data_IF_486982633140
#
_entry.id   IF_486982633140
#
_cell.length_a   1.000
_cell.length_b   1.000
_cell.length_c   1.000
_cell.angle_alpha   90.00
_cell.angle_beta   90.00
_cell.angle_gamma   90.00
#
_symmetry.space_group_name_H-M   'P 1'
#
loop_
_entity.id
_entity.type
_entity.pdbx_description
1 polymer ?
#
# COMPACT_ATOMS: atom_id res chain seq x y z
N UNK A 1 -25.32 0.71 -2.78
CA UNK A 1 -24.91 0.76 -2.97
C UNK A 1 -23.61 0.51 -4.07
N UNK A 2 -22.91 1.10 -5.30
CA UNK A 2 -22.41 0.62 -5.71
C UNK A 2 -20.39 0.74 -6.02
N UNK A 3 -19.85 0.34 -7.00
CA UNK A 3 -18.66 0.67 -6.88
C UNK A 3 -18.31 1.49 -7.36
N UNK A 4 -17.17 2.62 -6.37
CA UNK A 4 -16.43 3.86 -6.32
C UNK A 4 -15.41 4.05 -7.13
N UNK A 5 -15.40 4.61 -8.27
CA UNK A 5 -14.40 4.66 -9.15
C UNK A 5 -13.69 6.15 -8.80
N UNK A 6 -12.30 5.60 -8.65
CA UNK A 6 -11.50 6.85 -8.17
C UNK A 6 -10.52 7.80 -9.35
N UNK A 7 -11.07 9.24 -9.17
CA UNK A 7 -9.86 10.11 -9.42
C UNK A 7 -8.85 10.41 -8.25
N UNK A 8 -7.47 10.27 -8.76
CA UNK A 8 -6.79 10.06 -8.00
C UNK A 8 -6.36 11.41 -7.46
N UNK A 9 -5.47 11.24 -6.22
CA UNK A 9 -4.83 12.80 -5.80
C UNK A 9 -3.19 12.83 -6.44
N UNK A 10 -2.68 13.25 -6.60
CA UNK A 10 -1.21 13.15 -7.62
C UNK A 10 -0.56 14.56 -6.47
N UNK A 11 0.42 13.94 -5.54
CA UNK A 11 1.40 14.59 -5.06
C UNK A 11 2.89 14.66 -6.23
N UNK A 12 3.32 15.92 -6.36
CA UNK A 12 4.70 16.01 -6.72
C UNK A 12 5.87 15.44 -5.70
N UNK A 13 6.66 14.91 -6.24
CA UNK A 13 7.90 14.89 -5.24
C UNK A 13 9.23 14.99 -5.48
N UNK A 14 10.21 15.49 -4.62
CA UNK A 14 11.67 16.10 -5.69
C UNK A 14 12.08 14.33 -6.16
N UNK A 15 11.84 13.44 -5.67
CA UNK A 15 12.19 12.03 -6.38
C UNK A 15 11.69 11.25 -7.28
N UNK A 16 10.50 12.50 -7.42
CA UNK A 16 9.30 12.07 -8.42
C UNK A 16 9.92 11.71 -9.92
N UNK A 17 8.67 10.71 -10.81
CA UNK A 17 9.38 10.66 -12.15
C UNK A 17 7.61 10.82 -12.66
N UNK A 18 7.72 10.19 -13.99
CA UNK A 18 6.66 10.65 -15.33
C UNK A 18 6.38 8.89 -15.12
N UNK A 19 7.22 7.66 -14.87
CA UNK A 19 6.54 6.80 -15.14
C UNK A 19 5.00 5.97 -14.89
N UNK A 20 3.94 6.64 -14.29
CA UNK A 20 3.50 6.73 -13.84
C UNK A 20 2.35 6.43 -15.14
N UNK A 21 2.42 7.40 -15.49
CA UNK A 21 2.24 7.99 -17.02
C UNK A 21 2.31 6.40 -18.30
N UNK A 22 3.21 6.08 -18.22
CA UNK A 22 3.58 4.85 -19.10
C UNK A 22 3.08 3.35 -18.68
N UNK A 23 3.32 3.02 -17.25
CA UNK A 23 2.81 2.13 -16.44
C UNK A 23 1.22 1.87 -16.55
N UNK A 24 0.64 3.21 -16.34
CA UNK A 24 -1.09 3.05 -16.26
C UNK A 24 -1.68 3.99 -17.14
N UNK A 25 -1.12 4.39 -18.42
CA UNK A 25 -1.87 5.46 -19.14
C UNK A 25 -2.74 6.00 -18.35
N UNK A 26 -1.97 6.82 -17.00
CA UNK A 26 -2.47 8.16 -16.44
C UNK A 26 -1.75 9.59 -17.13
N UNK A 27 -2.87 10.53 -17.00
CA UNK A 27 -2.77 11.40 -17.38
C UNK A 27 -2.13 13.05 -16.37
N UNK A 28 -1.35 12.33 -16.02
CA UNK A 28 -0.28 13.19 -15.35
C UNK A 28 -0.31 14.54 -15.55
N UNK A 29 -0.82 15.61 -14.00
CA UNK A 29 0.14 17.28 -14.12
C UNK A 29 1.48 17.52 -14.49
N UNK A 30 1.70 18.39 -14.40
CA UNK A 30 3.59 18.83 -15.21
C UNK A 30 3.97 18.66 -13.80
N UNK A 31 5.43 18.63 -13.90
CA UNK A 31 6.21 18.38 -12.90
C UNK A 31 6.49 16.94 -12.58
N UNK A 32 7.15 16.50 -11.39
CA UNK A 32 7.75 15.69 -11.25
C UNK A 32 6.48 14.81 -10.04
N UNK A 33 6.07 14.05 -10.77
CA UNK A 33 4.85 13.15 -9.74
C UNK A 33 5.75 11.90 -9.15
N UNK A 34 6.04 11.80 -8.23
CA UNK A 34 6.56 10.96 -7.40
C UNK A 34 4.98 9.78 -6.62
N UNK A 35 3.80 10.10 -6.11
CA UNK A 35 2.71 9.46 -5.72
C UNK A 35 1.67 9.95 -6.24
N UNK A 36 1.00 8.95 -6.77
CA UNK A 36 -0.19 8.44 -7.49
C UNK A 36 -1.56 8.14 -6.18
N UNK A 37 -2.06 8.86 -5.28
CA UNK A 37 -3.17 8.89 -4.36
C UNK A 37 -4.19 8.19 -4.67
N UNK A 38 -4.46 6.57 -4.79
CA UNK A 38 -5.45 6.23 -5.79
C UNK A 38 -6.76 6.31 -4.70
N UNK A 39 -6.93 5.59 -3.65
CA UNK A 39 -7.78 5.64 -2.43
C UNK A 39 -7.56 6.19 -1.59
N UNK A 40 -7.31 7.29 -1.10
CA UNK A 40 -6.88 8.22 -0.02
C UNK A 40 -8.10 9.26 0.31
N UNK A 41 -8.14 9.24 1.73
CA UNK A 41 -8.90 10.08 2.76
C UNK A 41 -8.07 10.24 3.79
N UNK A 42 -6.96 11.31 3.67
CA UNK A 42 -6.20 12.18 4.46
C UNK A 42 -6.16 13.48 4.18
N UNK A 43 -5.96 14.55 5.03
CA UNK A 43 -6.21 15.94 5.17
C UNK A 43 -4.57 16.30 4.07
N UNK A 44 -3.75 15.63 3.80
CA UNK A 44 -2.92 16.28 3.03
C UNK A 44 -3.21 15.95 1.48
N UNK A 45 -4.18 14.47 1.26
CA UNK A 45 -4.67 14.12 0.34
C UNK A 45 -6.20 13.70 0.22
N UNK A 46 -6.91 13.97 -0.49
CA UNK A 46 -8.05 12.71 -1.21
C UNK A 46 -8.51 12.82 -2.83
N UNK A 47 -8.65 11.51 -2.95
CA UNK A 47 -9.08 11.29 -3.94
C UNK A 47 -10.44 11.21 -3.90
N UNK A 48 -11.27 11.66 -5.28
CA UNK A 48 -12.61 11.20 -5.73
C UNK A 48 -13.33 10.61 -6.37
N UNK A 49 -14.52 10.60 -5.99
CA UNK A 49 -15.08 9.30 -7.09
C UNK A 49 -15.60 10.00 -8.04
N UNK A 50 -15.33 9.56 -9.17
CA UNK A 50 -15.41 9.93 -10.54
C UNK A 50 -17.20 9.30 -10.87
N UNK A 51 -17.97 8.48 -10.83
CA UNK A 51 -18.62 7.82 -11.24
C UNK A 51 -19.91 8.06 -10.05
N UNK A 52 -21.42 7.57 -11.14
CA UNK A 52 -22.58 7.78 -10.53
C UNK A 52 -23.03 8.95 -9.32
N UNK A 53 -23.81 8.50 -8.49
CA UNK A 53 -24.18 9.46 -7.77
C UNK A 53 -23.89 10.43 -7.05
N UNK A 54 -21.95 9.92 -6.38
CA UNK A 54 -21.35 10.32 -5.81
C UNK A 54 -20.36 11.57 -5.95
N UNK A 55 -20.18 11.16 -7.06
CA UNK A 55 -19.53 11.99 -8.52
C UNK A 55 -18.77 13.31 -8.17
N UNK A 56 -17.71 13.11 -7.56
CA UNK A 56 -17.21 14.82 -6.80
C UNK A 56 -16.88 14.48 -5.84
N UNK A 57 -17.43 13.78 -5.01
CA UNK A 57 -17.57 13.54 -3.10
C UNK A 57 -15.90 13.04 -3.03
N UNK A 58 -15.59 13.49 -1.64
CA UNK A 58 -14.54 12.38 -0.96
C UNK A 58 -15.35 11.24 -0.21
N UNK A 59 -14.39 10.33 -0.32
CA UNK A 59 -14.45 8.98 0.69
C UNK A 59 -15.57 9.68 2.02
N UNK A 60 -14.58 10.63 2.55
CA UNK A 60 -15.00 11.20 3.98
C UNK A 60 -16.41 12.06 4.12
N UNK A 61 -16.81 12.39 2.74
CA UNK A 61 -18.37 12.88 2.29
C UNK A 61 -19.33 11.83 2.41
N UNK A 62 -19.01 10.52 1.89
CA UNK A 62 -19.68 9.91 1.87
C UNK A 62 -19.81 9.20 2.85
N UNK A 63 -18.75 8.58 3.99
CA UNK A 63 -18.83 8.54 5.19
C UNK A 63 -19.71 8.76 5.82
N UNK A 64 -20.20 10.23 6.21
CA UNK A 64 -20.21 11.39 6.66
C UNK A 64 -22.44 10.45 7.01
N UNK A 65 -22.79 9.75 5.57
CA UNK A 65 -23.86 9.31 5.61
C UNK A 65 -24.23 8.00 5.68
N UNK A 66 -22.94 7.33 4.82
CA UNK A 66 -23.08 5.80 4.47
C UNK A 66 -22.20 4.97 5.28
N UNK A 67 -21.43 5.12 6.26
CA UNK A 67 -19.95 4.36 6.93
C UNK A 67 -20.69 3.19 6.89
N UNK A 68 -21.98 2.82 7.60
CA UNK A 68 -22.13 1.21 7.71
C UNK A 68 -22.05 0.14 6.17
N UNK A 69 -22.70 1.06 5.15
CA UNK A 69 -22.61 0.61 3.99
C UNK A 69 -21.51 0.43 2.72
N UNK A 70 -20.28 1.35 3.48
CA UNK A 70 -18.75 1.32 2.97
C UNK A 70 -18.08 0.33 3.52
N UNK A 71 -18.07 0.46 4.94
CA UNK A 71 -17.22 -0.12 5.51
C UNK A 71 -17.42 -1.69 6.23
N UNK A 72 -18.89 -1.80 6.36
CA UNK A 72 -19.29 -2.94 6.58
C UNK A 72 -19.49 -2.78 8.97
N UNK A 73 -18.08 -3.84 8.91
CA UNK A 73 -18.02 -4.18 10.09
C UNK A 73 -16.68 -3.50 10.65
N UNK A 74 -15.74 -2.90 9.49
CA UNK A 74 -14.70 -2.18 9.90
C UNK A 74 -14.73 -0.72 10.46
N UNK A 75 -14.13 -0.06 10.79
CA UNK A 75 -14.48 1.46 11.58
C UNK A 75 -13.08 2.11 11.01
N UNK A 76 -14.18 3.52 11.27
CA UNK A 76 -12.94 4.30 10.63
C UNK A 76 -11.38 4.76 11.13
N UNK A 77 -10.85 5.30 10.65
CA UNK A 77 -9.50 6.15 11.91
C UNK A 77 -10.26 6.62 13.08
N UNK A 78 -8.90 7.54 13.96
CA UNK A 78 -9.52 7.99 15.12
C UNK A 78 -10.63 9.46 14.43
N UNK A 79 -10.38 9.96 13.61
CA UNK A 79 -10.49 11.38 12.83
C UNK A 79 -11.43 10.66 12.04
N UNK A 80 -12.25 9.94 11.98
CA UNK A 80 -12.84 9.67 11.08
C UNK A 80 -13.35 9.10 10.05
N UNK A 81 -11.75 9.23 9.47
CA UNK A 81 -11.40 8.79 8.20
C UNK A 81 -12.04 7.43 7.55
N UNK A 82 -11.64 7.35 6.22
CA UNK A 82 -11.17 5.43 5.50
C UNK A 82 -10.01 5.20 6.35
N UNK A 83 -9.61 3.93 6.52
CA UNK A 83 -8.50 3.00 7.19
C UNK A 83 -7.61 2.81 6.42
N UNK A 84 -7.81 2.41 5.89
CA UNK A 84 -6.63 2.74 4.33
C UNK A 84 -5.85 4.09 3.57
N UNK A 85 -4.94 3.94 3.22
CA UNK A 85 -4.29 4.76 2.03
C UNK A 85 -3.45 3.67 0.74
N UNK A 86 -4.03 3.93 0.21
CA UNK A 86 -3.61 3.45 -1.38
C UNK A 86 -3.08 4.01 -2.22
N UNK A 87 -1.39 3.81 -2.42
CA UNK A 87 -0.54 4.91 -3.64
C UNK A 87 -0.24 4.27 -4.81
N UNK A 88 0.09 4.69 -5.65
CA UNK A 88 1.01 3.86 -6.61
C UNK A 88 2.26 5.41 -6.73
N UNK A 89 3.57 4.70 -6.53
CA UNK A 89 5.05 5.47 -6.88
C UNK A 89 5.90 5.33 -7.76
N UNK A 90 6.75 6.25 -8.22
CA UNK A 90 7.43 6.60 -9.20
C UNK A 90 8.80 6.85 -8.66
N UNK A 91 9.69 6.54 -7.63
CA UNK A 91 11.08 6.38 -7.95
C UNK A 91 11.62 7.05 -8.46
N UNK A 92 12.31 7.92 -8.99
CA UNK A 92 12.93 8.44 -10.05
C UNK A 92 14.22 8.08 -9.23
N UNK A 93 14.31 9.08 -8.61
CA UNK A 93 15.55 9.11 -7.24
C UNK A 93 14.97 8.41 -6.08
N UNK A 94 15.94 7.91 -5.37
CA UNK A 94 15.85 7.29 -4.03
C UNK A 94 15.44 8.30 -3.24
N UNK A 95 13.82 7.55 -2.03
CA UNK A 95 13.45 8.37 -1.44
C UNK A 95 14.28 8.48 0.07
N UNK A 96 14.05 8.88 1.02
CA UNK A 96 14.78 9.17 2.16
C UNK A 96 15.01 7.90 3.03
N UNK A 97 15.86 7.44 3.53
CA UNK A 97 15.61 6.51 4.51
C UNK A 97 15.04 6.62 5.67
N UNK A 98 13.81 6.09 6.30
CA UNK A 98 12.73 6.33 7.27
C UNK A 98 12.71 5.12 7.65
N UNK A 99 11.21 5.46 9.06
CA UNK A 99 10.61 4.59 9.62
C UNK A 99 9.59 4.92 10.00
N UNK A 100 8.26 4.05 10.50
CA UNK A 100 6.91 4.67 11.06
C UNK A 100 6.65 3.97 12.06
N UNK A 101 6.09 4.54 13.37
CA UNK A 101 5.82 4.49 14.59
C UNK A 101 4.42 3.40 14.24
N UNK A 102 4.10 2.51 15.40
CA UNK A 102 2.96 1.55 15.37
C UNK A 102 1.85 2.41 15.94
N UNK A 103 0.96 2.10 16.07
CA UNK A 103 -0.22 2.75 16.39
C UNK A 103 -0.05 3.17 18.09
N UNK A 104 0.65 2.78 18.93
CA UNK A 104 0.37 2.80 20.36
C UNK A 104 1.21 3.99 20.38
N UNK A 105 2.08 4.18 19.62
CA UNK A 105 3.62 5.16 19.77
C UNK A 105 2.32 6.49 19.26
N UNK A 106 2.03 6.39 17.61
CA UNK A 106 1.15 7.25 17.19
C UNK A 106 0.31 7.86 17.92
N UNK A 107 -0.36 7.32 18.49
CA UNK A 107 -1.51 7.92 19.65
C UNK A 107 -1.35 8.73 20.52
N UNK A 108 -0.01 8.33 20.85
CA UNK A 108 0.84 8.65 22.64
C UNK A 108 1.34 10.33 21.88
N UNK A 109 1.66 10.64 21.37
CA UNK A 109 2.86 11.68 20.78
C UNK A 109 2.27 12.46 19.08
N UNK A 110 1.42 11.88 18.32
CA UNK A 110 0.52 12.37 17.45
C UNK A 110 -0.47 12.37 17.02
N UNK A 111 -1.30 13.52 17.48
CA UNK A 111 -2.60 13.48 17.50
C UNK A 111 -3.82 13.35 16.45
N UNK A 112 -4.18 12.31 16.84
CA UNK A 112 -5.38 11.38 15.75
C UNK A 112 -4.86 11.03 14.74
N UNK A 113 -3.01 10.77 14.28
CA UNK A 113 -2.55 9.92 13.92
C UNK A 113 -2.63 8.41 13.74
N UNK A 114 -2.93 7.63 13.42
CA UNK A 114 -2.38 6.05 12.83
C UNK A 114 -1.28 5.79 12.83
N UNK A 115 -0.54 4.72 13.20
CA UNK A 115 0.41 4.14 13.30
C UNK A 115 0.54 3.70 11.39
N UNK A 116 1.81 3.45 11.21
CA UNK A 116 1.87 2.93 9.46
C UNK A 116 2.33 1.88 9.37
N UNK A 117 1.43 0.66 8.94
CA UNK A 117 1.91 -0.57 8.47
C UNK A 117 1.78 -0.65 6.85
N UNK A 118 2.70 -1.11 6.50
CA UNK A 118 2.46 -0.76 5.26
C UNK A 118 2.78 -2.20 4.29
N UNK A 119 2.40 -2.44 3.14
CA UNK A 119 3.15 -3.35 2.12
C UNK A 119 3.28 -2.34 0.87
N UNK A 120 4.37 -2.96 -0.20
CA UNK A 120 4.54 -2.86 -1.06
C UNK A 120 4.56 -3.92 -2.15
N UNK A 121 4.30 -3.72 -3.50
CA UNK A 121 4.20 -4.98 -4.45
C UNK A 121 4.62 -4.00 -5.71
N UNK A 122 5.66 -4.76 -6.21
CA UNK A 122 6.91 -4.24 -7.14
C UNK A 122 6.31 -4.45 -8.34
N UNK A 123 5.55 -3.07 -9.40
CA UNK A 123 5.11 -3.22 -10.52
C UNK A 123 6.02 -3.37 -11.65
N UNK A 124 7.41 -2.28 -11.79
CA UNK A 124 8.25 -2.23 -12.48
C UNK A 124 9.85 -1.61 -11.22
N UNK A 125 10.87 -2.55 -11.91
CA UNK A 125 12.24 -2.21 -11.58
C UNK A 125 13.09 -2.50 -12.61
N UNK A 126 13.93 -1.48 -12.66
CA UNK A 126 15.19 -1.45 -13.72
C UNK A 126 16.18 -2.78 -13.32
N UNK A 127 16.87 -3.01 -14.07
CA UNK A 127 18.08 -3.95 -13.82
C UNK A 127 18.78 -3.53 -12.51
N UNK A 128 18.82 -4.56 -11.79
CA UNK A 128 19.64 -4.16 -10.48
C UNK A 128 18.75 -3.31 -9.40
N UNK A 129 18.00 -3.25 -9.44
CA UNK A 129 16.95 -2.07 -7.96
C UNK A 129 17.01 -2.86 -6.85
N UNK A 130 17.01 -2.02 -6.16
CA UNK A 130 17.38 -1.84 -4.88
C UNK A 130 16.61 -1.36 -3.78
N UNK A 131 16.18 -2.11 -2.68
CA UNK A 131 15.58 -1.66 -1.75
C UNK A 131 16.31 -1.43 -0.23
N UNK A 132 16.67 -0.57 0.73
CA UNK A 132 16.66 -0.64 1.99
C UNK A 132 15.95 -1.15 2.81
N UNK A 133 16.17 -2.28 3.41
CA UNK A 133 14.99 -3.05 4.17
C UNK A 133 15.41 -3.80 5.71
N UNK A 134 15.34 -3.08 6.83
CA UNK A 134 15.76 -2.86 7.75
C UNK A 134 17.36 -3.01 8.00
N UNK A 135 17.78 -3.26 9.46
CA UNK A 135 19.49 -3.01 9.80
C UNK A 135 20.34 -4.42 9.60
N UNK A 136 21.64 -3.81 9.51
CA UNK A 136 22.50 -5.01 9.54
C UNK A 136 22.54 -5.99 10.59
N UNK A 137 22.93 -7.04 10.64
CA UNK A 137 22.41 -8.09 12.13
C UNK A 137 23.49 -7.54 12.84
N UNK A 138 23.14 -7.23 14.23
CA UNK A 138 23.54 -6.99 15.44
C UNK A 138 23.77 -5.48 15.34
N UNK A 139 23.30 -4.62 14.92
CA UNK A 139 22.83 -2.98 14.57
C UNK A 139 22.15 -2.25 16.08
N UNK A 140 22.92 -2.48 17.24
CA UNK A 140 21.94 -2.10 18.02
C UNK A 140 21.35 -0.17 18.24
N UNK A 141 21.19 0.25 19.23
CA UNK A 141 20.53 2.11 19.09
C UNK A 141 21.49 2.89 19.16
N UNK A 142 22.67 2.11 19.73
CA UNK A 142 23.97 3.38 20.45
C UNK A 142 24.99 2.89 19.16
N UNK A 143 24.83 2.23 18.75
CA UNK A 143 25.89 2.05 17.13
C UNK A 143 24.77 2.96 16.47
N UNK A 144 23.95 3.15 15.85
CA UNK A 144 23.04 3.38 15.13
C UNK A 144 23.29 4.52 15.23
N UNK A 145 22.63 4.80 16.37
CA UNK A 145 23.17 7.19 17.18
C UNK A 145 24.15 7.29 16.65
N UNK A 146 25.56 6.81 17.06
CA UNK A 146 26.83 7.48 16.91
C UNK A 146 27.16 7.73 15.09
N UNK A 147 26.56 6.15 14.71
CA UNK A 147 26.68 6.23 12.84
C UNK A 147 25.70 7.68 12.69
N UNK A 148 24.37 7.72 13.03
CA UNK A 148 24.13 9.05 12.11
C UNK A 148 24.48 10.14 12.75
N UNK A 149 25.28 10.50 13.66
CA UNK A 149 25.86 11.56 13.82
C UNK A 149 27.63 11.75 13.44
N UNK A 150 28.10 10.63 12.88
CA UNK A 150 28.69 10.63 11.93
C UNK A 150 28.59 10.41 10.46
N UNK A 151 27.14 10.44 10.35
CA UNK A 151 27.14 10.20 8.81
C UNK A 151 27.40 9.21 8.21
N UNK A 152 27.04 8.04 8.96
CA UNK A 152 27.40 6.68 8.28
C UNK A 152 26.28 5.84 8.41
N UNK A 153 24.97 6.36 8.61
CA UNK A 153 23.98 5.14 8.60
C UNK A 153 23.73 4.51 7.92
N UNK A 154 24.12 4.74 6.62
CA UNK A 154 24.38 3.69 5.62
C UNK A 154 25.19 2.72 5.29
N UNK A 155 26.23 2.64 6.36
CA UNK A 155 27.07 1.26 6.53
C UNK A 155 26.25 0.01 7.51
N UNK A 156 25.38 0.98 8.32
CA UNK A 156 24.55 0.05 9.05
C UNK A 156 22.98 -1.00 8.14
N UNK A 157 22.81 -0.13 7.22
CA UNK A 157 21.53 -0.56 6.35
C UNK A 157 21.90 -2.28 5.68
N UNK A 158 20.56 -2.82 5.88
CA UNK A 158 20.36 -3.75 5.00
C UNK A 158 19.82 -3.43 3.59
N UNK A 159 20.96 -3.96 2.58
CA UNK A 159 20.15 -3.71 1.04
C UNK A 159 19.35 -5.00 0.39
N UNK A 160 18.55 -5.43 0.18
CA UNK A 160 17.86 -6.41 -1.35
C UNK A 160 17.47 -5.62 -2.43
N UNK A 161 17.69 -6.51 -3.05
CA UNK A 161 17.61 -6.59 -4.43
C UNK A 161 15.88 -6.80 -5.65
N UNK A 162 15.11 -6.45 -5.17
CA UNK A 162 13.60 -6.59 -5.83
C UNK A 162 13.62 -6.35 -7.75
N UNK A 163 12.73 -7.44 -8.00
CA UNK A 163 11.76 -7.12 -9.36
C UNK A 163 10.48 -7.72 -9.24
N UNK A 164 10.20 -7.16 -10.27
CA UNK A 164 8.34 -6.80 -10.84
C UNK A 164 7.87 -8.28 -10.80
N UNK A 165 6.62 -8.43 -9.74
CA UNK A 165 6.02 -9.01 -8.89
C UNK A 165 6.34 -9.68 -6.96
N UNK A 166 7.86 -8.78 -6.83
CA UNK A 166 8.07 -9.07 -5.71
C UNK A 166 6.90 -8.14 -4.38
N UNK A 167 6.81 -8.73 -3.33
CA UNK A 167 6.13 -8.31 -2.48
C UNK A 167 6.84 -7.90 -1.57
N UNK A 168 6.53 -6.64 -0.77
CA UNK A 168 7.60 -6.47 0.59
C UNK A 168 6.30 -6.14 1.86
N UNK A 169 7.18 -6.68 3.26
CA UNK A 169 5.76 -6.04 4.71
C UNK A 169 6.72 -5.00 5.17
N UNK A 170 6.04 -4.63 5.37
CA UNK A 170 6.70 -2.79 6.43
C UNK A 170 6.17 -2.97 7.65
N UNK A 171 6.39 -3.96 8.46
CA UNK A 171 5.70 -3.77 10.16
C UNK A 171 6.55 -2.03 10.57
N UNK A 172 5.80 -1.85 11.54
CA UNK A 172 6.61 -0.83 12.42
C UNK A 172 7.35 -0.98 12.73
N UNK A 173 8.44 0.40 13.03
CA UNK A 173 9.80 -0.12 13.54
C UNK A 173 11.17 -0.16 12.51
N UNK A 174 9.98 -0.73 10.99
CA UNK A 174 11.28 -1.06 10.39
C UNK A 174 11.86 -0.03 9.50
N UNK A 175 13.08 0.08 9.58
CA UNK A 175 13.62 0.68 8.87
C UNK A 175 14.18 1.00 7.15
N UNK A 176 13.11 1.87 6.43
CA UNK A 176 13.78 1.29 5.03
C UNK A 176 13.52 2.94 4.35
N UNK A 177 13.83 2.31 2.98
CA UNK A 177 14.04 3.15 1.46
C UNK A 177 13.55 2.49 0.65
N UNK A 178 12.81 3.24 -0.44
CA UNK A 178 13.05 2.73 -1.92
C UNK A 178 13.94 3.57 -2.74
N UNK A 179 15.05 2.94 -3.36
CA UNK A 179 15.56 3.17 -4.28
C UNK A 179 15.54 3.59 -5.40
N UNK A 180 15.84 4.40 -6.37
CA UNK A 180 15.50 4.29 -7.67
C UNK A 180 15.35 3.39 -8.71
N UNK A 181 14.94 3.92 -9.38
CA UNK A 181 14.55 2.77 -10.74
C UNK A 181 13.13 1.81 -10.37
N UNK A 182 12.51 2.47 -9.59
CA UNK A 182 10.86 1.50 -8.92
C UNK A 182 9.78 2.02 -8.82
N UNK A 183 9.13 1.56 -9.43
CA UNK A 183 7.47 1.66 -9.32
C UNK A 183 6.81 0.83 -8.98
N UNK A 184 6.24 0.75 -7.55
CA UNK A 184 5.00 0.15 -6.89
C UNK A 184 4.00 0.56 -6.67
N UNK A 185 3.12 -0.13 -6.17
CA UNK A 185 1.97 0.20 -5.47
C UNK A 185 2.29 -0.42 -3.62
N UNK A 186 1.36 1.00 -2.98
CA UNK A 186 1.65 0.91 -1.38
C UNK A 186 0.11 0.45 -0.85
N UNK A 187 -0.05 -0.36 0.03
CA UNK A 187 -1.26 -0.50 0.62
C UNK A 187 -1.19 -0.18 2.00
N UNK A 188 -1.29 0.79 2.78
CA UNK A 188 -0.78 1.27 4.01
C UNK A 188 -2.03 1.48 5.15
N UNK A 189 -2.11 1.35 6.25
CA UNK A 189 -2.94 2.54 7.28
C UNK A 189 -3.24 3.52 6.49
N UNK A 190 -3.87 4.37 7.27
CA UNK A 190 -4.32 5.91 6.18
C UNK A 190 -3.54 7.15 7.60
N UNK A 191 -2.04 7.25 7.32
CA UNK A 191 -1.24 7.89 8.39
C UNK A 191 -0.18 8.38 7.11
N UNK A 192 0.09 9.25 7.50
CA UNK A 192 1.72 9.78 6.55
C UNK A 192 2.45 10.47 7.66
N UNK A 193 2.89 9.46 8.53
CA UNK A 193 3.86 9.67 9.62
C UNK A 193 5.15 9.15 9.00
N UNK A 194 6.18 10.05 8.69
CA UNK A 194 7.66 9.69 8.49
C UNK A 194 8.89 10.52 9.51
N UNK A 195 9.57 9.44 9.94
CA UNK A 195 10.36 9.92 10.73
C UNK A 195 11.50 9.89 9.67
N UNK A 196 12.22 10.71 9.23
CA UNK A 196 13.14 10.62 8.65
C UNK A 196 14.44 10.48 9.10
N UNK A 197 15.24 10.00 8.49
CA UNK A 197 16.82 9.63 9.63
C UNK A 197 17.82 10.00 7.92
N UNK A 198 17.41 9.89 6.85
CA UNK A 198 18.46 10.02 5.82
C UNK A 198 18.13 10.79 4.81
N UNK A 199 18.68 11.95 4.33
CA UNK A 199 17.96 12.34 2.87
C UNK A 199 19.11 12.14 1.85
N UNK A 200 19.95 11.67 1.87
CA UNK A 200 20.89 11.19 0.32
C UNK A 200 21.58 13.39 0.31
N UNK A 201 21.50 13.95 1.27
CA UNK A 201 22.11 15.50 1.74
C UNK A 201 21.84 16.22 0.37
N UNK A 202 20.61 15.86 -0.05
CA UNK A 202 19.70 16.73 -0.66
C UNK A 202 19.39 17.80 -0.46
N UNK A 203 18.70 19.01 -0.95
CA UNK A 203 18.83 20.59 -0.87
C UNK A 203 17.23 20.70 -1.41
N UNK A 204 16.32 21.32 -0.83
CA UNK A 204 15.38 22.12 -1.95
C UNK A 204 16.15 22.98 -2.93
N UNK A 205 15.25 23.40 -4.08
CA UNK A 205 15.78 24.71 -4.96
C UNK A 205 15.75 25.86 -4.49
N UNK A 206 15.20 25.98 -2.46
CA UNK A 206 15.63 27.27 -1.80
C UNK A 206 16.75 27.00 -1.12
N UNK A 207 17.34 25.78 -0.90
CA UNK A 207 19.17 25.74 -0.41
C UNK A 207 18.85 24.81 0.75
N UNK A 208 17.41 25.04 1.57
CA UNK A 208 17.10 24.01 2.41
C UNK A 208 17.35 22.82 2.26
N UNK A 209 17.46 21.92 3.58
CA UNK A 209 17.68 20.47 3.51
C UNK A 209 16.26 20.29 4.77
N UNK A 210 15.50 19.11 4.28
CA UNK A 210 14.17 18.40 4.94
C UNK A 210 14.65 18.20 6.09
N UNK A 211 13.76 18.26 6.93
CA UNK A 211 13.79 17.94 8.86
C UNK A 211 14.49 16.41 8.71
N UNK A 212 15.16 16.36 9.58
CA UNK A 212 15.21 14.79 10.13
C UNK A 212 15.12 14.67 11.32
N UNK A 213 14.41 13.51 11.60
CA UNK A 213 13.51 13.04 12.94
C UNK A 213 14.47 12.27 13.77
N UNK A 214 15.91 12.07 13.74
CA UNK A 214 16.80 11.07 14.57
C UNK A 214 15.90 10.64 15.84
N UNK A 215 15.60 11.31 17.07
CA UNK A 215 15.07 11.16 17.88
C UNK A 215 13.76 10.40 18.33
N UNK A 216 13.00 10.55 17.44
CA UNK A 216 11.57 10.25 17.25
C UNK A 216 11.91 9.23 16.45
N UNK A 217 13.07 8.32 15.46
CA UNK A 217 13.00 7.58 14.82
C UNK A 217 13.71 6.40 15.29
N UNK A 218 14.39 6.63 16.66
CA UNK A 218 15.25 6.16 17.43
C UNK A 218 14.03 5.37 18.49
N UNK A 219 13.36 5.99 18.94
CA UNK A 219 12.43 5.86 19.63
C UNK A 219 11.56 4.44 19.34
N UNK A 220 11.24 4.32 17.40
CA UNK A 220 10.20 3.48 17.33
C UNK A 220 10.99 2.35 16.53
N UNK A 221 12.55 2.35 16.31
CA UNK A 221 13.35 1.41 15.67
C UNK A 221 13.14 0.04 16.18
N UNK A 222 12.50 -1.04 15.37
CA UNK A 222 13.35 -2.24 15.82
C UNK A 222 14.26 -2.71 15.71
N UNK A 223 15.36 -3.04 16.35
CA UNK A 223 16.94 -3.44 16.70
C UNK A 223 16.72 -4.61 16.87
N UNK A 224 15.71 -5.91 16.88
CA UNK A 224 15.84 -6.92 16.82
C UNK A 224 15.46 -7.63 15.43
N UNK A 225 15.06 -6.62 14.48
CA UNK A 225 13.86 -7.48 13.70
C UNK A 225 15.52 -7.77 12.35
N UNK A 226 15.42 -9.28 12.73
CA UNK A 226 16.08 -9.97 11.25
C UNK A 226 15.63 -10.57 9.79
N UNK A 227 14.38 -10.58 9.97
CA UNK A 227 13.60 -10.97 8.68
C UNK A 227 14.00 -9.59 7.36
N UNK A 228 14.97 -9.94 6.81
CA UNK A 228 15.22 -8.86 5.52
C UNK A 228 15.20 -9.36 4.25
N UNK A 229 13.94 -9.87 3.74
CA UNK A 229 13.87 -10.61 2.32
C UNK A 229 12.47 -10.27 1.80
N UNK A 230 12.15 -10.08 0.69
CA UNK A 230 11.00 -10.19 -0.31
C UNK A 230 10.07 -11.14 0.67
N UNK A 231 8.71 -11.12 0.46
CA UNK A 231 7.44 -11.94 1.03
C UNK A 231 7.80 -13.50 0.03
N UNK A 232 7.54 -14.29 0.80
CA UNK A 232 6.84 -15.75 0.41
C UNK A 232 5.36 -15.73 0.09
N UNK A 233 5.00 -15.75 -1.12
CA UNK A 233 3.82 -15.46 -1.34
C UNK A 233 2.59 -17.02 -1.37
N UNK A 234 1.58 -16.98 -1.51
CA UNK A 234 1.07 -18.28 -1.77
C UNK A 234 0.00 -18.35 -3.06
N UNK A 235 -0.01 -19.30 -3.80
CA UNK A 235 -0.47 -19.10 -5.13
C UNK A 235 -1.61 -20.17 -5.08
N UNK A 236 -2.78 -19.65 -5.40
CA UNK A 236 -4.29 -20.94 -5.12
C UNK A 236 -4.28 -20.51 -7.25
N UNK A 237 -4.38 -21.54 -8.09
CA UNK A 237 -5.05 -21.72 -9.32
C UNK A 237 -6.57 -22.45 -9.30
N UNK A 238 -7.61 -21.79 -9.75
CA UNK A 238 -8.85 -22.23 -10.04
C UNK A 238 -9.00 -21.78 -11.26
N UNK A 239 -9.98 -22.86 -12.07
CA UNK A 239 -10.96 -22.34 -13.92
C UNK A 239 -9.61 -21.34 -14.14
N UNK A 240 -8.33 -21.52 -14.58
CA UNK A 240 -7.65 -20.98 -15.26
C UNK A 240 -7.70 -19.56 -14.67
N UNK A 241 -7.69 -18.90 -13.13
CA UNK A 241 -7.46 -18.10 -13.08
C UNK A 241 -6.57 -17.81 -11.81
N UNK A 242 -4.97 -17.02 -11.80
CA UNK A 242 -4.42 -17.30 -10.20
C UNK A 242 -4.66 -16.25 -9.28
N UNK A 243 -5.14 -16.53 -8.13
CA UNK A 243 -4.69 -15.86 -6.76
C UNK A 243 -3.37 -15.89 -6.06
N UNK A 244 -2.88 -15.22 -5.92
CA UNK A 244 -1.67 -14.65 -5.22
C UNK A 244 -1.78 -13.76 -3.72
N UNK A 245 -1.69 -14.49 -2.73
CA UNK A 245 -1.80 -13.97 -1.39
C UNK A 245 -1.07 -13.65 -0.78
N UNK A 246 -1.03 -11.98 -1.46
CA UNK A 246 1.00 -11.72 -0.76
C UNK A 246 0.61 -11.63 1.01
N UNK A 247 0.03 -11.11 1.49
CA UNK A 247 0.35 -11.07 3.33
C UNK A 247 -1.44 -10.79 3.59
N UNK A 248 -1.62 -11.25 4.61
CA UNK A 248 -2.58 -10.53 6.00
C UNK A 248 -2.19 -10.16 7.42
N UNK A 249 -2.45 -8.87 7.50
CA UNK A 249 -1.91 -8.31 8.93
C UNK A 249 -3.37 -7.82 9.19
N UNK A 250 -2.69 -7.34 11.01
CA UNK A 250 -4.14 -6.94 11.66
C UNK A 250 -4.82 -6.02 11.03
N UNK A 251 -4.28 -5.26 9.84
CA UNK A 251 -5.20 -4.40 8.94
C UNK A 251 -5.58 -4.47 8.01
N UNK A 252 -4.80 -5.45 6.99
CA UNK A 252 -5.10 -5.44 5.61
C UNK A 252 -5.27 -6.80 5.26
N UNK A 253 -5.44 -7.66 3.97
CA UNK A 253 -5.62 -8.49 3.15
C UNK A 253 -5.24 -8.22 1.82
N UNK A 254 -3.82 -7.87 1.35
CA UNK A 254 -3.05 -7.86 -0.06
C UNK A 254 -3.19 -9.49 -0.75
N UNK A 255 -4.20 -9.30 -1.87
CA UNK A 255 -3.99 -10.35 -2.74
C UNK A 255 -3.25 -9.86 -4.41
N UNK A 256 -2.70 -10.66 -5.38
CA UNK A 256 -2.81 -10.39 -6.66
C UNK A 256 -4.24 -11.13 -7.76
N UNK A 257 -4.87 -10.84 -8.25
CA UNK A 257 -5.57 -11.83 -8.93
C UNK A 257 -5.58 -11.84 -10.24
N UNK A 258 -4.99 -12.62 -11.00
CA UNK A 258 -4.82 -12.42 -12.75
C UNK A 258 -6.01 -13.70 -12.98
N UNK A 259 -7.03 -12.30 -14.23
CA UNK A 259 -8.00 -13.28 -14.30
C UNK A 259 -7.91 -13.26 -15.99
N UNK A 260 -8.27 -14.74 -16.16
CA UNK A 260 -8.18 -15.23 -17.74
C UNK A 260 -9.74 -15.08 -18.73
N UNK A 261 -11.02 -15.39 -17.55
CA UNK A 261 -12.52 -15.61 -18.08
C UNK A 261 -13.52 -14.59 -17.11
N UNK A 262 -13.25 -15.05 -15.98
CA UNK A 262 -14.50 -14.51 -14.83
C UNK A 262 -13.96 -15.35 -13.82
N UNK A 263 -14.26 -14.23 -12.75
CA UNK A 263 -13.98 -14.10 -11.51
C UNK A 263 -14.90 -13.62 -10.80
N UNK A 264 -15.41 -14.61 -9.62
CA UNK A 264 -16.58 -14.48 -9.03
C UNK A 264 -16.48 -13.62 -7.05
N UNK A 265 -16.81 -12.95 -6.60
CA UNK A 265 -16.68 -12.58 -5.13
C UNK A 265 -17.79 -12.12 -4.94
N UNK A 266 -17.57 -11.76 -3.45
CA UNK A 266 -18.58 -11.29 -2.47
C UNK A 266 -17.74 -10.23 -1.28
N UNK A 267 -18.28 -8.79 -1.06
CA UNK A 267 -18.30 -7.57 -0.06
C UNK A 267 -18.75 -8.51 1.15
N UNK A 268 -17.92 -9.32 1.72
CA UNK A 268 -19.12 -10.14 2.67
C UNK A 268 -19.77 -9.40 4.36
N UNK A 269 -18.71 -8.86 4.89
CA UNK A 269 -18.39 -7.64 6.05
C UNK A 269 -17.86 -6.79 5.87
N UNK A 270 -16.72 -6.70 5.05
CA UNK A 270 -16.18 -5.29 4.55
C UNK A 270 -16.15 -5.14 3.40
N UNK A 271 -15.09 -3.75 2.79
CA UNK A 271 -15.13 -3.03 1.59
C UNK A 271 -13.78 -4.40 0.96
N UNK A 272 -13.90 -3.88 -0.71
CA UNK A 272 -12.78 -4.66 -1.36
C UNK A 272 -12.38 -3.14 -1.87
N UNK A 273 -10.99 -2.79 -1.98
CA UNK A 273 -10.59 -1.91 -2.78
C UNK A 273 -9.40 -3.08 -4.08
N UNK A 274 -10.18 -2.52 -5.46
CA UNK A 274 -9.89 -3.13 -6.46
C UNK A 274 -8.58 -2.22 -7.31
N UNK A 275 -7.52 -2.21 -7.57
CA UNK A 275 -6.56 -1.47 -8.44
C UNK A 275 -5.96 -2.31 -10.03
N UNK A 276 -6.52 -1.69 -10.86
CA UNK A 276 -6.08 -2.52 -11.82
C UNK A 276 -4.73 -2.19 -12.48
N UNK A 277 -3.89 -3.13 -12.61
CA UNK A 277 -2.63 -3.15 -12.78
C UNK A 277 -2.63 -3.66 -14.16
N UNK A 278 -2.94 -4.70 -14.74
CA UNK A 278 -2.75 -4.92 -16.06
C UNK A 278 -4.30 -5.07 -17.48
N UNK A 279 -4.56 -4.88 -17.87
CA UNK A 279 -5.76 -5.39 -19.33
C UNK A 279 -6.81 -4.86 -19.38
N UNK A 280 -7.81 -5.03 -19.10
CA UNK A 280 -9.14 -4.57 -19.68
C UNK A 280 -10.00 -5.15 -19.05
N UNK A 281 -10.78 -4.86 -18.79
CA UNK A 281 -12.74 -6.08 -18.51
C UNK A 281 -13.69 -5.38 -18.11
N UNK A 282 -14.75 -5.89 -17.21
CA UNK A 282 -16.04 -5.29 -16.61
C UNK A 282 -16.23 -5.75 -15.77
N UNK A 283 -17.17 -5.07 -14.53
CA UNK A 283 -17.17 -5.57 -13.39
C UNK A 283 -18.98 -5.36 -13.15
N UNK A 284 -19.28 -6.37 -12.44
CA UNK A 284 -21.08 -6.38 -12.38
C UNK A 284 -21.55 -6.94 -11.52
N UNK A 285 -22.94 -7.01 -11.21
CA UNK A 285 -23.48 -7.98 -9.50
C UNK A 285 -24.72 -7.04 -9.02
N UNK A 286 -25.04 -7.71 -8.58
CA UNK A 286 -26.32 -6.79 -7.77
C UNK A 286 -27.21 -6.04 -8.44
N UNK A 287 -27.20 -5.25 -7.83
CA UNK A 287 -28.26 -3.86 -8.12
C UNK A 287 -27.50 -2.61 -8.71
N UNK A 288 -26.75 -2.60 -9.59
CA UNK A 288 -25.92 -1.77 -10.03
C UNK A 288 -25.52 -2.25 -11.55
N UNK A 289 -25.49 -1.15 -12.41
CA UNK A 289 -25.03 -0.99 -13.98
C UNK A 289 -23.54 -1.44 -14.22
N UNK A 290 -23.21 -2.18 -15.06
CA UNK A 290 -21.69 -2.53 -15.08
C UNK A 290 -20.71 -1.37 -15.13
N UNK A 291 -19.79 -1.66 -14.49
CA UNK A 291 -18.56 -0.64 -14.54
C UNK A 291 -17.25 -1.45 -15.49
N UNK A 292 -16.83 -0.53 -16.36
CA UNK A 292 -15.88 -0.80 -17.41
C UNK A 292 -14.15 -0.90 -15.60
N UNK A 293 -13.65 -1.51 -16.53
CA UNK A 293 -12.54 -1.76 -16.06
C UNK A 293 -11.08 -1.91 -16.94
N UNK A 294 -10.07 -0.78 -16.22
CA UNK A 294 -8.83 -0.58 -17.53
C UNK A 294 -7.84 -0.58 -16.65
N UNK A 295 -7.12 -0.65 -16.86
CA UNK A 295 -5.11 -0.86 -16.28
C UNK A 295 -5.64 0.78 -15.75
N UNK A 296 -4.71 1.11 -14.75
CA UNK A 296 -4.61 2.74 -13.79
C UNK A 296 -5.56 3.01 -12.97
N UNK A 297 -7.08 2.07 -13.07
CA UNK A 297 -8.29 2.53 -12.59
C UNK A 297 -8.15 1.96 -10.94
N UNK A 298 -9.30 2.33 -10.06
CA UNK A 298 -9.28 1.92 -9.20
C UNK A 298 -10.05 2.25 -8.27
N UNK A 299 -11.06 1.28 -7.69
CA UNK A 299 -11.91 0.93 -7.08
C UNK A 299 -12.07 0.60 -5.58
N UNK A 300 -13.08 1.39 -4.94
CA UNK A 300 -13.42 0.52 -3.75
C UNK A 300 -15.28 0.00 -4.29
N UNK A 301 -15.58 -1.17 -3.62
CA UNK A 301 -16.60 -1.91 -3.57
C UNK A 301 -17.14 -1.70 -1.73
N UNK A 302 -17.79 -1.37 -1.78
CA UNK A 302 -18.64 -0.87 -0.81
C UNK A 302 -19.05 -2.19 0.20
N UNK A 303 -18.80 -2.51 1.66
CA UNK A 303 -19.24 -3.91 1.94
C UNK A 303 -20.84 -4.08 1.84
N UNK A 304 -21.34 -2.99 1.58
CA UNK A 304 -23.10 -3.26 0.73
C UNK A 304 -23.34 -4.09 -0.65
N UNK A 305 -22.18 -3.86 -1.42
CA UNK A 305 -22.14 -4.31 -2.89
C UNK A 305 -22.65 -5.55 -2.63
N UNK A 306 -22.34 -6.71 -2.10
CA UNK A 306 -22.26 -8.26 -1.74
C UNK A 306 -22.06 -8.71 -3.06
N UNK A 307 -22.50 -9.60 -3.94
CA UNK A 307 -21.71 -10.58 -4.79
C UNK A 307 -21.66 -9.83 -6.10
N UNK A 308 -20.71 -9.85 -6.32
CA UNK A 308 -19.86 -9.30 -7.66
C UNK A 308 -19.22 -10.27 -8.50
N UNK A 309 -19.23 -9.96 -10.14
CA UNK A 309 -18.51 -10.87 -10.99
C UNK A 309 -17.34 -9.69 -11.75
N UNK A 310 -16.47 -10.28 -11.91
CA UNK A 310 -15.32 -9.59 -13.12
C UNK A 310 -15.03 -10.70 -13.66
N UNK A 311 -14.75 -9.96 -15.42
CA UNK A 311 -14.45 -10.54 -16.81
C UNK A 311 -13.61 -9.76 -17.33
N UNK A 312 -12.70 -10.45 -18.16
CA UNK A 312 -12.11 -10.03 -19.18
C UNK A 312 -10.63 -10.54 -18.75
N UNK A 313 -9.74 -9.69 -19.34
CA UNK A 313 -8.22 -10.52 -19.23
C UNK A 313 -7.43 -9.08 -18.44
N UNK A 314 -7.28 -9.65 -17.03
CA UNK A 314 -7.24 -8.78 -15.94
C UNK A 314 -6.20 -9.40 -14.83
N UNK A 315 -4.57 -8.35 -14.90
CA UNK A 315 -4.26 -8.24 -13.40
C UNK A 315 -4.66 -7.30 -12.60
N UNK A 316 -5.49 -7.79 -10.96
CA UNK A 316 -5.72 -6.85 -10.16
C UNK A 316 -5.02 -6.83 -9.01
N UNK A 317 -4.66 -5.90 -8.01
CA UNK A 317 -4.59 -6.17 -6.76
C UNK A 317 -5.60 -5.16 -6.23
N UNK A 318 -5.90 -6.42 -5.24
CA UNK A 318 -6.81 -6.46 -4.15
C UNK A 318 -6.74 -6.37 -2.96
N UNK A 319 -6.76 -5.34 -2.18
CA UNK A 319 -6.97 -5.06 -0.37
C UNK A 319 -8.34 -5.42 -0.16
N UNK A 320 -8.36 -5.86 1.31
CA UNK A 320 -9.51 -6.03 2.05
C UNK A 320 -9.46 -5.85 3.17
N UNK A 321 -9.94 -5.39 4.16
CA UNK A 321 -10.24 -5.52 5.37
C UNK A 321 -9.65 -6.94 5.84
N UNK A 322 -8.51 -7.08 6.83
CA UNK A 322 -8.27 -8.51 6.96
C UNK A 322 -9.26 -9.30 7.74
N UNK A 323 -8.81 -10.87 7.29
CA UNK A 323 -9.73 -11.52 8.36
C UNK A 323 -8.98 -13.36 8.04
N UNK A 324 -7.41 -12.70 9.06
CA UNK A 324 -6.12 -14.35 8.93
C UNK A 324 -7.31 -15.45 9.19
N UNK A 325 -8.42 -15.60 10.34
CA UNK A 325 -8.57 -16.53 10.53
C UNK A 325 -9.09 -17.69 9.37
N UNK A 326 -10.28 -16.28 8.65
CA UNK A 326 -11.20 -16.97 7.61
C UNK A 326 -9.91 -17.20 6.20
N UNK A 327 -9.10 -16.61 6.22
CA UNK A 327 -7.96 -17.18 5.42
C UNK A 327 -7.22 -18.07 5.69
N UNK A 328 -6.48 -18.11 6.84
CA UNK A 328 -6.00 -19.42 7.66
C UNK A 328 -7.18 -20.65 7.12
N UNK A 329 -8.06 -20.88 7.48
CA UNK A 329 -9.16 -21.90 7.21
C UNK A 329 -9.44 -22.08 5.51
N UNK A 330 -9.18 -21.20 4.74
CA UNK A 330 -9.68 -21.37 3.27
C UNK A 330 -7.96 -22.19 2.54
N UNK A 331 -7.40 -21.60 2.77
CA UNK A 331 -5.82 -21.91 2.50
C UNK A 331 -5.96 -23.06 2.89
N UNK A 332 -6.08 -23.92 4.73
CA UNK A 332 -5.99 -25.13 4.64
C UNK A 332 -6.56 -25.95 4.29
N UNK A 333 -8.14 -25.61 3.74
CA UNK A 333 -9.11 -26.09 2.81
C UNK A 333 -8.48 -26.27 1.75
N UNK A 334 -7.65 -25.58 0.89
CA UNK A 334 -7.01 -25.45 -0.52
C UNK A 334 -5.79 -26.52 -0.47
N UNK A 335 -5.46 -26.89 0.83
CA UNK A 335 -4.07 -27.68 1.26
C UNK A 335 -2.94 -27.32 1.18
N UNK A 336 -2.72 -25.79 1.44
CA UNK A 336 -1.62 -25.13 1.55
C UNK A 336 -1.00 -25.48 3.12
N UNK A 337 0.29 -25.63 3.00
CA UNK A 337 1.01 -26.47 4.90
C UNK A 337 0.68 -25.10 5.27
N UNK A 338 1.06 -25.53 6.87
CA UNK A 338 0.75 -24.17 8.14
C UNK A 338 1.95 -23.27 7.84
N UNK A 339 3.22 -24.30 7.55
CA UNK A 339 4.32 -23.61 7.13
C UNK A 339 4.02 -22.48 6.04
N UNK A 340 3.61 -22.72 4.84
CA UNK A 340 3.48 -21.57 4.39
C UNK A 340 2.35 -20.95 4.92
N UNK A 341 1.07 -20.91 4.99
CA UNK A 341 0.61 -19.81 5.44
C UNK A 341 0.71 -19.03 6.62
N UNK A 342 2.03 -19.73 7.65
CA UNK A 342 2.65 -18.93 8.08
C UNK A 342 3.23 -17.41 7.60
N UNK A 343 3.84 -17.61 6.62
CA UNK A 343 4.87 -16.64 5.64
C UNK A 343 3.74 -15.57 4.92
N UNK A 344 2.47 -15.99 5.15
CA UNK A 344 1.41 -14.86 4.24
C UNK A 344 0.67 -14.31 5.49
N UNK A 345 0.45 -15.06 6.85
CA UNK A 345 -0.19 -14.16 8.12
C UNK A 345 0.41 -13.66 9.02
N UNK A 346 0.98 -12.09 9.39
CA UNK A 346 1.47 -11.17 10.28
C UNK A 346 0.97 -10.61 11.26
#
# INVERSE_FOLDING_TARGET
MYPLKFEPCYQEKVWGGRRLAEVFDKKLPPGLIGESWEVADHPHGQSKIKNGRFAGLTISQVLNNHSKEVLGREKTTARGEFPLLVKFLDARQKLSVQVHPGDDYAASQEEGESGKTEMWYILEAEPGAELIYGLKRGTNRNDFHRAVKEKRVLDLLNRIKVQKGDAIFLPPGKVHAICEGIVLAEIQQNSDLTYRIYDWDRTTEAGSRRELHIESALEVIDFSSSDNSPLKTVCLEKENNQREVLVSCRYFTVEVLSITQGYQSKTRKGYHILNILEGEGSLWGGNFAGVDLKCGDSLLLPASLGNYQVAGKLKILKSSPQNPASLKKELMTAGISPARINKVIR
#
